data_IF_835697333461
#
_entry.id   IF_835697333461
#
_cell.length_a   1.000
_cell.length_b   1.000
_cell.length_c   1.000
_cell.angle_alpha   90.00
_cell.angle_beta   90.00
_cell.angle_gamma   90.00
#
_symmetry.space_group_name_H-M   'P 1'
#
loop_
_entity.id
_entity.type
_entity.pdbx_description
1 polymer ?
#
# COMPACT_ATOMS: atom_id res chain seq x y z
N UNK A 1 -9.46 -20.38 -14.68
CA UNK A 1 -9.43 -18.61 -14.22
C UNK A 1 -8.28 -18.75 -13.53
N UNK A 2 -7.91 -19.51 -12.53
CA UNK A 2 -6.54 -18.98 -11.28
C UNK A 2 -5.50 -19.20 -11.73
N UNK A 3 -4.90 -20.10 -12.95
CA UNK A 3 -3.75 -20.46 -14.08
C UNK A 3 -3.38 -19.11 -14.83
N UNK A 4 -4.81 -18.89 -15.45
CA UNK A 4 -4.30 -17.73 -16.23
C UNK A 4 -4.25 -15.94 -15.60
N UNK A 5 -4.58 -15.78 -14.59
CA UNK A 5 -4.47 -15.40 -13.88
C UNK A 5 -3.13 -15.01 -13.40
N UNK A 6 -2.66 -16.00 -13.13
CA UNK A 6 -0.92 -16.35 -12.32
C UNK A 6 0.02 -16.17 -14.01
N UNK A 7 -0.59 -16.78 -14.92
CA UNK A 7 0.23 -16.62 -15.89
C UNK A 7 0.19 -15.26 -16.43
N UNK A 8 -0.49 -14.38 -15.96
CA UNK A 8 -0.48 -12.91 -16.69
C UNK A 8 0.95 -12.01 -16.28
N UNK A 9 1.37 -12.73 -14.84
CA UNK A 9 2.65 -12.30 -14.24
C UNK A 9 4.04 -12.75 -14.57
N UNK A 10 3.77 -14.21 -14.45
CA UNK A 10 4.73 -15.39 -14.98
C UNK A 10 6.13 -14.97 -15.51
N UNK A 11 5.98 -14.28 -16.79
CA UNK A 11 6.60 -13.56 -17.76
C UNK A 11 8.00 -12.54 -17.00
N UNK A 12 7.30 -12.19 -16.02
CA UNK A 12 7.97 -10.56 -15.76
C UNK A 12 8.26 -10.74 -13.79
N UNK A 13 10.21 -10.77 -13.96
CA UNK A 13 10.50 -10.85 -13.49
C UNK A 13 10.41 -9.47 -11.94
N UNK A 14 9.90 -8.29 -12.65
CA UNK A 14 9.70 -7.25 -11.58
C UNK A 14 8.65 -7.66 -10.75
N UNK A 15 7.70 -8.04 -11.24
CA UNK A 15 6.31 -8.60 -11.13
C UNK A 15 6.15 -10.01 -9.93
N UNK A 16 7.47 -10.88 -10.36
CA UNK A 16 8.03 -11.60 -9.29
C UNK A 16 8.30 -11.34 -7.98
N UNK A 17 9.15 -10.20 -7.81
CA UNK A 17 10.46 -9.79 -6.73
C UNK A 17 8.79 -9.13 -5.93
N UNK A 18 8.44 -8.13 -7.17
CA UNK A 18 7.42 -7.64 -6.04
C UNK A 18 6.28 -8.46 -5.15
N UNK A 19 5.37 -9.46 -6.08
CA UNK A 19 4.57 -10.14 -5.27
C UNK A 19 5.41 -10.79 -4.39
N UNK A 20 6.85 -11.34 -4.34
CA UNK A 20 8.02 -11.82 -3.13
C UNK A 20 7.71 -11.11 -1.97
N UNK A 21 7.78 -9.97 -2.39
CA UNK A 21 8.13 -8.79 -1.00
C UNK A 21 6.09 -8.89 -0.79
N UNK A 22 5.30 -9.11 -1.66
CA UNK A 22 3.60 -8.99 -1.13
C UNK A 22 4.06 -9.88 0.15
N UNK A 23 4.31 -11.19 -0.52
CA UNK A 23 4.11 -12.25 0.39
C UNK A 23 4.54 -12.12 1.57
N UNK A 24 6.10 -11.93 2.07
CA UNK A 24 6.78 -11.22 3.01
C UNK A 24 6.39 -10.26 3.80
N UNK A 25 5.88 -9.22 3.43
CA UNK A 25 5.24 -8.03 3.72
C UNK A 25 3.88 -8.96 4.60
N UNK A 26 2.83 -9.74 3.61
CA UNK A 26 1.67 -9.87 4.57
C UNK A 26 2.22 -11.09 5.69
N UNK A 27 3.01 -11.76 5.58
CA UNK A 27 3.41 -12.72 6.46
C UNK A 27 4.13 -12.33 8.34
N UNK A 28 4.89 -11.11 7.60
CA UNK A 28 5.17 -10.14 8.57
C UNK A 28 4.26 -9.80 9.77
N UNK A 29 2.90 -9.36 9.30
CA UNK A 29 1.74 -9.09 9.73
C UNK A 29 0.96 -10.35 10.48
N UNK A 30 0.59 -9.84 11.98
CA UNK A 30 -0.37 -10.60 12.69
C UNK A 30 -1.33 -10.07 12.78
N UNK A 31 -2.68 -10.88 11.62
CA UNK A 31 -3.74 -9.94 11.69
C UNK A 31 -4.99 -11.05 11.45
N UNK A 32 -6.18 -11.33 12.46
CA UNK A 32 -7.28 -12.17 12.34
C UNK A 32 -8.00 -12.08 11.19
N UNK A 33 -7.24 -12.07 10.21
CA UNK A 33 -8.07 -12.48 8.79
C UNK A 33 -7.48 -13.43 7.81
N UNK A 34 -7.97 -13.65 6.87
CA UNK A 34 -7.29 -14.60 5.41
C UNK A 34 -6.01 -14.02 5.23
N UNK A 35 -5.01 -15.06 4.88
CA UNK A 35 -3.65 -14.38 4.57
C UNK A 35 -3.96 -13.61 3.02
N UNK A 36 -4.64 -14.36 1.98
CA UNK A 36 -5.43 -13.71 1.13
C UNK A 36 -5.26 -12.03 0.90
N UNK A 37 -6.66 -11.77 1.63
CA UNK A 37 -7.05 -10.82 2.27
C UNK A 37 -5.67 -9.76 2.79
N UNK A 38 -4.67 -10.07 3.42
CA UNK A 38 -3.91 -9.14 3.46
C UNK A 38 -2.62 -8.96 2.86
N UNK A 39 -2.28 -10.11 2.14
CA UNK A 39 -1.68 -9.78 0.67
C UNK A 39 -3.02 -9.13 -0.17
N UNK A 40 -4.00 -8.75 -0.57
CA UNK A 40 -4.77 -8.01 -1.53
C UNK A 40 -4.32 -6.46 -1.30
N UNK A 41 -4.32 -6.61 0.25
CA UNK A 41 -4.10 -5.06 0.89
C UNK A 41 -2.49 -4.40 0.54
N UNK A 42 -1.64 -5.17 0.54
CA UNK A 42 -0.36 -4.97 0.28
C UNK A 42 0.12 -4.69 -0.85
N UNK A 43 -0.41 -5.46 -1.94
CA UNK A 43 -0.71 -5.59 -3.50
C UNK A 43 -0.87 -4.27 -4.02
N UNK A 44 -2.16 -3.78 -2.99
CA UNK A 44 -2.97 -2.34 -3.82
C UNK A 44 -2.14 -1.06 -3.06
N UNK A 45 -1.39 -1.55 -1.88
CA UNK A 45 -0.22 -0.73 -0.99
C UNK A 45 0.74 -0.70 -1.64
N UNK A 46 1.64 -1.58 -2.71
CA UNK A 46 3.29 -1.58 -3.29
C UNK A 46 3.09 -1.11 -4.63
N UNK A 47 1.80 -1.71 -5.53
CA UNK A 47 1.54 -1.63 -6.83
C UNK A 47 1.06 -0.38 -7.13
N UNK A 48 0.80 0.88 -5.98
CA UNK A 48 0.35 2.31 -6.61
C UNK A 48 -0.95 2.21 -7.13
N UNK A 49 -1.82 1.51 -6.80
CA UNK A 49 -3.21 1.29 -7.57
C UNK A 49 -4.08 1.61 -6.37
N UNK A 50 -4.07 3.35 -6.78
CA UNK A 50 -5.08 4.34 -7.04
C UNK A 50 -6.87 4.20 -6.97
N UNK A 51 -6.91 3.03 -5.80
CA UNK A 51 -8.02 2.65 -5.16
C UNK A 51 -8.46 4.07 -3.80
N UNK A 52 -9.70 4.84 -4.38
CA UNK A 52 -9.84 5.43 -3.22
C UNK A 52 -10.86 5.01 -2.00
N UNK A 53 -10.25 5.63 -1.33
CA UNK A 53 -10.53 5.59 0.51
C UNK A 53 -11.56 4.51 0.59
N UNK A 54 -12.82 4.92 -0.29
CA UNK A 54 -14.56 4.51 -0.21
C UNK A 54 -14.33 2.94 -0.54
N UNK A 55 -13.54 2.79 -1.96
CA UNK A 55 -13.71 1.48 -2.83
C UNK A 55 -13.18 0.33 -2.19
N UNK A 56 -12.07 0.58 -1.45
CA UNK A 56 -11.32 -0.80 -0.95
C UNK A 56 -12.16 -1.76 -0.54
N UNK A 57 -12.82 -1.39 0.96
CA UNK A 57 -13.80 -2.13 1.65
C UNK A 57 -14.87 -2.97 1.10
N UNK A 58 -15.22 -2.78 -0.23
CA UNK A 58 -16.47 -3.47 -0.97
C UNK A 58 -15.52 -4.12 -1.64
N UNK A 59 -14.37 -3.95 -2.35
CA UNK A 59 -13.86 -4.42 -3.80
C UNK A 59 -13.24 -5.30 -3.54
N UNK A 60 -13.03 -6.37 -2.30
CA UNK A 60 -12.51 -7.56 -2.81
C UNK A 60 -13.82 -8.81 -2.34
N UNK A 61 -15.02 -8.17 -1.90
CA UNK A 61 -15.80 -9.04 -0.91
C UNK A 61 -15.06 -10.05 0.20
N UNK A 62 -14.04 -9.33 0.29
CA UNK A 62 -13.44 -9.98 1.77
C UNK A 62 -13.87 -8.99 3.01
N UNK A 63 -14.62 -9.33 3.76
CA UNK A 63 -15.06 -8.82 4.89
C UNK A 63 -14.11 -8.09 6.13
N UNK A 64 -13.38 -7.20 5.52
CA UNK A 64 -12.13 -6.44 5.69
C UNK A 64 -13.13 -5.55 6.74
N UNK A 65 -12.77 -6.39 7.82
CA UNK A 65 -13.29 -5.74 9.81
C UNK A 65 -12.22 -4.07 9.92
N UNK A 66 -13.22 -3.47 10.30
CA UNK A 66 -12.96 -1.48 10.58
C UNK A 66 -11.71 -1.42 11.36
N UNK A 67 -11.76 -2.82 12.28
CA UNK A 67 -9.99 -2.33 13.29
C UNK A 67 -8.34 -2.92 11.90
N UNK A 68 -8.90 -4.02 11.33
CA UNK A 68 -7.73 -4.27 10.62
C UNK A 68 -7.57 -3.36 9.15
N UNK A 69 -8.36 -2.48 8.65
CA UNK A 69 -8.94 -1.54 8.10
C UNK A 69 -7.82 -0.41 8.55
N UNK A 70 -8.34 -0.12 9.77
CA UNK A 70 -7.52 0.94 11.13
C UNK A 70 -6.01 0.33 10.84
N UNK A 71 -5.78 -0.66 11.36
CA UNK A 71 -4.43 -1.01 11.56
C UNK A 71 -3.42 -0.74 10.36
N UNK A 72 -3.60 -1.38 9.18
CA UNK A 72 -3.26 -1.46 8.32
C UNK A 72 -2.96 0.12 6.84
N UNK A 73 -4.35 0.28 7.58
CA UNK A 73 -4.57 2.10 7.28
C UNK A 73 -3.61 2.76 8.15
N UNK A 74 -2.54 2.42 8.68
CA UNK A 74 -1.36 3.12 9.62
C UNK A 74 -0.32 2.81 8.45
N UNK A 75 -0.18 1.73 7.47
CA UNK A 75 0.71 1.35 6.39
C UNK A 75 0.49 2.26 5.44
N UNK A 76 -0.91 2.07 4.80
CA UNK A 76 -1.31 2.82 3.63
C UNK A 76 -1.39 3.86 3.41
N UNK A 77 -1.87 5.14 4.79
CA UNK A 77 -1.72 6.53 4.60
C UNK A 77 -0.52 7.23 4.06
N UNK A 78 0.35 6.42 5.00
CA UNK A 78 2.05 6.98 4.57
C UNK A 78 2.46 6.66 3.21
N UNK A 79 2.23 5.44 2.85
CA UNK A 79 3.09 5.17 1.24
C UNK A 79 1.86 5.66 0.16
N UNK A 80 0.33 6.22 0.53
CA UNK A 80 -0.37 6.75 -0.28
C UNK A 80 0.39 8.00 -0.45
N UNK A 81 0.76 8.69 0.74
CA UNK A 81 1.31 10.24 0.54
C UNK A 81 2.48 10.03 0.07
N UNK A 82 3.86 9.23 -0.07
CA UNK A 82 4.54 9.15 -0.65
C UNK A 82 4.58 8.04 -2.26
N UNK A 83 3.95 7.45 -2.68
CA UNK A 83 3.66 7.29 -3.57
C UNK A 83 2.92 8.18 -4.97
N UNK A 84 1.59 9.11 -3.89
CA UNK A 84 1.07 10.51 -4.59
C UNK A 84 2.91 11.23 -5.02
N UNK A 85 3.48 11.22 -4.44
CA UNK A 85 4.70 12.20 -5.14
C UNK A 85 5.93 11.19 -5.81
N UNK A 86 5.94 10.05 -5.89
CA UNK A 86 6.79 8.65 -6.60
C UNK A 86 6.14 9.43 -8.17
N UNK A 87 5.03 9.18 -8.22
CA UNK A 87 4.53 9.13 -9.68
C UNK A 87 4.58 10.44 -10.50
N UNK A 88 5.40 11.51 -10.10
CA UNK A 88 5.01 12.99 -10.75
C UNK A 88 5.81 14.33 -10.24
N UNK A 89 6.31 14.58 -11.36
CA UNK A 89 6.91 15.96 -10.46
C UNK A 89 5.69 16.87 -10.89
N UNK A 90 4.82 17.09 -9.37
CA UNK A 90 3.85 17.74 -9.83
C UNK A 90 4.19 18.98 -8.89
N UNK A 91 4.91 20.06 -8.89
CA UNK A 91 5.66 20.99 -8.15
C UNK A 91 4.16 21.82 -8.27
N UNK A 92 3.86 21.92 -9.48
CA UNK A 92 2.46 23.10 -9.86
C UNK A 92 1.14 22.79 -9.20
N UNK A 93 0.56 21.51 -9.56
CA UNK A 93 -0.95 21.29 -9.54
C UNK A 93 -0.96 20.78 -7.97
N UNK A 94 0.40 19.96 -7.46
CA UNK A 94 0.18 20.01 -5.94
C UNK A 94 -0.15 21.54 -5.31
N UNK A 95 0.56 22.31 -5.75
CA UNK A 95 0.87 23.51 -5.02
C UNK A 95 -1.08 24.58 -5.53
N UNK A 96 -1.32 24.24 -6.14
CA UNK A 96 -2.67 24.61 -6.54
C UNK A 96 -3.93 23.71 -5.76
N UNK A 97 -4.00 22.45 -5.54
CA UNK A 97 -4.30 21.43 -4.58
C UNK A 97 -4.33 21.89 -2.97
N UNK A 98 -3.01 22.16 -2.78
CA UNK A 98 -2.63 22.34 -1.59
C UNK A 98 -3.17 23.83 -1.03
N UNK A 99 -3.43 24.75 -1.64
CA UNK A 99 -4.01 26.29 -1.82
C UNK A 99 -5.50 25.93 -1.43
N UNK A 100 -6.09 25.08 -1.69
CA UNK A 100 -7.51 25.02 -1.55
C UNK A 100 -7.99 24.07 -0.48
N UNK A 101 -6.91 23.43 0.07
CA UNK A 101 -7.49 22.26 1.08
C UNK A 101 -6.59 22.72 2.35
N UNK A 102 -7.35 22.88 3.53
CA UNK A 102 -7.27 22.80 4.95
C UNK A 102 -6.37 21.25 5.38
N UNK A 103 -6.96 20.60 4.34
CA UNK A 103 -6.76 18.85 4.57
C UNK A 103 -5.31 18.30 5.03
N UNK A 104 -4.57 18.81 4.38
CA UNK A 104 -3.15 18.42 4.16
C UNK A 104 -2.41 18.76 5.90
N UNK A 105 -2.59 19.98 6.30
CA UNK A 105 -2.25 20.51 7.68
C UNK A 105 -2.91 19.24 9.12
N UNK A 106 -4.27 19.20 8.57
CA UNK A 106 -5.07 18.55 9.50
C UNK A 106 -4.36 16.78 9.48
N UNK A 107 -3.87 16.21 8.26
CA UNK A 107 -3.54 15.41 8.34
C UNK A 107 -2.28 14.74 8.88
N UNK A 108 -1.65 15.17 8.20
CA UNK A 108 0.09 15.09 8.46
C UNK A 108 0.05 15.07 9.98
N UNK A 109 -0.14 16.77 10.71
CA UNK A 109 -0.26 17.10 12.19
C UNK A 109 -1.12 15.86 13.12
N UNK A 110 -2.69 15.01 12.33
CA UNK A 110 -3.12 14.71 13.45
C UNK A 110 -2.71 12.85 13.33
N UNK A 111 -1.93 13.05 12.06
CA UNK A 111 -1.18 11.40 11.93
C UNK A 111 -0.18 11.26 12.11
N UNK A 112 1.02 12.26 11.97
CA UNK A 112 2.10 11.76 13.03
C UNK A 112 1.77 11.73 14.35
N UNK A 113 0.76 12.60 15.13
CA UNK A 113 0.74 12.86 16.57
C UNK A 113 -0.13 11.46 16.66
N UNK A 114 -0.93 11.01 16.01
CA UNK A 114 -1.86 10.08 16.41
C UNK A 114 -1.02 8.57 16.74
N UNK A 115 0.09 8.63 15.04
CA UNK A 115 0.86 7.02 15.55
C UNK A 115 2.02 7.11 16.71
N UNK A 116 2.46 8.45 17.17
CA UNK A 116 3.04 8.71 18.43
C UNK A 116 2.17 8.09 19.70
N UNK A 117 1.11 8.85 19.54
CA UNK A 117 0.28 8.07 20.83
C UNK A 117 -0.49 6.97 21.13
N UNK A 118 -0.11 5.78 20.13
CA UNK A 118 -1.07 4.87 20.57
C UNK A 118 -0.53 4.02 20.19
N UNK A 119 0.85 3.68 20.09
CA UNK A 119 1.43 2.54 19.94
C UNK A 119 2.45 2.34 20.70
N UNK A 120 2.96 1.80 22.05
CA UNK A 120 4.09 1.29 22.97
C UNK A 120 5.27 0.51 22.23
N UNK A 121 4.24 -0.12 21.29
CA UNK A 121 5.71 -1.14 20.47
C UNK A 121 5.95 -0.22 18.82
N UNK A 122 5.87 0.85 18.89
CA UNK A 122 6.28 1.41 17.88
C UNK A 122 7.66 2.06 18.56
N UNK A 123 8.74 1.27 18.19
CA UNK A 123 10.09 0.92 18.59
C UNK A 123 10.36 2.47 18.69
N UNK A 124 11.06 2.93 19.87
CA UNK A 124 11.84 4.23 19.93
C UNK A 124 11.83 5.35 18.91
N UNK A 125 13.27 4.49 18.24
CA UNK A 125 13.91 5.07 17.00
C UNK A 125 12.80 5.45 15.70
N UNK A 126 11.98 4.48 15.47
CA UNK A 126 10.99 5.26 14.28
C UNK A 126 10.37 6.55 14.98
N UNK A 127 9.58 6.62 15.83
CA UNK A 127 9.19 7.54 16.52
C UNK A 127 10.35 8.86 16.56
N UNK A 128 11.08 8.56 17.37
CA UNK A 128 11.97 9.56 17.17
C UNK A 128 12.62 10.13 15.65
N UNK A 129 12.84 9.58 14.58
CA UNK A 129 13.22 9.84 13.18
C UNK A 129 11.75 10.45 12.88
N UNK A 130 10.55 9.85 12.99
CA UNK A 130 9.51 10.68 12.59
C UNK A 130 9.19 12.31 13.05
N UNK A 131 9.48 11.91 14.31
CA UNK A 131 9.29 13.38 14.90
C UNK A 131 10.55 14.30 14.41
N UNK A 132 12.33 13.81 14.59
CA UNK A 132 12.60 14.38 13.85
C UNK A 132 12.56 15.42 12.11
N UNK A 133 11.86 14.58 11.49
CA UNK A 133 11.64 14.54 10.38
C UNK A 133 9.71 15.66 9.99
N UNK A 134 9.39 15.86 11.51
CA UNK A 134 8.14 16.43 11.42
C UNK A 134 8.59 18.25 11.58
N UNK A 135 9.72 18.28 12.45
CA UNK A 135 10.20 19.51 12.94
C UNK A 135 10.65 20.45 11.77
N UNK A 136 11.18 19.90 10.68
CA UNK A 136 11.65 20.08 9.45
C UNK A 136 10.58 20.98 8.97
N UNK A 137 9.25 20.24 9.00
CA UNK A 137 8.24 21.08 8.63
C UNK A 137 7.65 22.51 8.96
N UNK A 138 7.80 23.52 8.59
CA UNK A 138 7.24 24.85 8.75
C UNK A 138 4.99 25.01 8.81
N UNK A 139 5.07 25.11 9.83
CA UNK A 139 3.37 25.15 10.30
C UNK A 139 2.76 25.75 8.81
N UNK A 140 1.89 25.05 8.04
CA UNK A 140 1.51 25.86 6.64
C UNK A 140 0.17 26.57 7.30
N UNK A 141 -0.47 26.61 8.28
CA UNK A 141 -1.79 27.15 9.33
C UNK A 141 -0.93 28.59 9.56
N UNK A 142 0.50 29.30 9.81
CA UNK A 142 1.16 30.53 10.38
C UNK A 142 1.37 31.07 8.87
N UNK A 143 2.34 30.01 8.06
CA UNK A 143 2.33 30.72 6.54
C UNK A 143 2.36 29.81 5.73
N UNK A 144 0.92 30.24 4.88
CA UNK A 144 1.08 29.12 4.05
C UNK A 144 2.18 29.36 2.84
N UNK A 145 2.45 30.72 2.81
CA UNK A 145 3.41 31.15 1.53
C UNK A 145 5.15 30.69 1.76
N UNK A 146 5.64 30.60 2.82
CA UNK A 146 6.68 30.38 3.95
C UNK A 146 6.52 28.51 3.42
N UNK A 147 5.36 28.16 3.82
CA UNK A 147 5.25 26.65 3.45
C UNK A 147 5.38 26.18 2.51
N UNK A 148 4.99 26.59 1.63
CA UNK A 148 5.29 26.46 -0.20
C UNK A 148 6.62 26.61 -0.91
N UNK A 149 7.15 27.99 -0.49
CA UNK A 149 8.35 28.28 -0.44
C UNK A 149 9.51 27.23 -0.15
N UNK A 150 9.22 26.94 1.13
CA UNK A 150 10.13 25.57 1.54
C UNK A 150 9.76 24.56 0.94
N UNK A 151 8.31 23.97 0.39
CA UNK A 151 8.06 23.14 -0.01
C UNK A 151 8.59 22.72 -1.24
N UNK A 152 9.08 23.80 -2.06
CA UNK A 152 9.27 23.78 -3.48
C UNK A 152 10.88 23.42 -3.49
N UNK A 153 11.18 23.88 -2.28
CA UNK A 153 12.60 23.87 -1.78
C UNK A 153 13.48 22.45 -1.61
N UNK A 154 12.98 22.26 -0.20
CA UNK A 154 13.20 20.99 0.31
C UNK A 154 12.13 19.80 0.27
N UNK A 155 11.00 19.38 -0.09
CA UNK A 155 9.94 19.01 -0.11
C UNK A 155 10.08 17.27 -0.69
N UNK A 156 11.27 17.62 -1.95
CA UNK A 156 11.62 16.41 -2.57
C UNK A 156 12.62 15.76 -1.50
N UNK A 157 13.47 16.21 -1.21
CA UNK A 157 14.71 15.84 -0.07
C UNK A 157 13.87 15.62 1.17
N UNK A 158 12.83 15.46 1.96
CA UNK A 158 12.05 15.70 2.92
C UNK A 158 11.20 14.16 2.60
N UNK A 159 10.50 14.12 1.33
CA UNK A 159 10.07 12.73 1.00
C UNK A 159 10.87 11.62 1.02
N UNK A 160 11.82 11.77 0.05
CA UNK A 160 12.85 10.55 -0.06
C UNK A 160 13.31 10.62 1.90
N UNK A 161 13.41 11.02 2.27
CA UNK A 161 14.11 10.59 3.85
C UNK A 161 12.52 10.19 3.98
N UNK A 162 11.45 10.64 4.34
CA UNK A 162 10.68 9.89 5.02
C UNK A 162 10.33 8.44 4.17
N UNK A 163 10.65 8.28 3.31
CA UNK A 163 10.40 6.78 2.08
C UNK A 163 11.78 6.23 3.00
N UNK A 164 12.90 6.21 2.66
CA UNK A 164 13.68 6.12 3.80
C UNK A 164 13.45 5.32 4.87
N UNK A 165 12.99 5.77 6.02
CA UNK A 165 12.56 5.56 7.18
C UNK A 165 11.46 4.79 7.17
N UNK A 166 10.81 4.71 6.16
CA UNK A 166 9.25 3.60 5.91
C UNK A 166 10.02 2.15 5.57
N UNK A 167 10.65 2.11 4.51
CA UNK A 167 11.60 1.14 3.64
C UNK A 167 12.23 0.41 4.53
N UNK A 168 13.02 1.02 5.77
CA UNK A 168 13.68 0.75 6.97
C UNK A 168 12.73 -0.03 8.03
N UNK A 169 11.78 1.33 8.93
CA UNK A 169 11.25 0.24 9.75
C UNK A 169 9.80 -0.43 9.46
N UNK A 170 9.27 -0.17 8.30
CA UNK A 170 7.77 -0.67 7.64
C UNK A 170 8.16 -1.60 6.68
N UNK A 171 9.79 -1.75 5.88
CA UNK A 171 9.11 -2.54 4.67
C UNK A 171 8.52 -2.14 3.52
N UNK A 172 7.65 -0.99 3.72
CA UNK A 172 7.11 -0.35 2.40
C UNK A 172 7.46 1.18 1.90
N UNK A 173 7.01 1.56 0.65
CA UNK A 173 7.16 2.95 0.19
C UNK A 173 8.28 2.75 -0.73
N UNK A 174 8.89 1.24 -1.30
CA UNK A 174 9.46 0.73 -2.47
C UNK A 174 8.80 1.21 -3.79
N UNK A 175 10.05 2.15 -4.10
CA UNK A 175 9.97 1.81 -5.80
C UNK A 175 10.22 1.26 -6.49
N UNK A 176 9.05 0.72 -7.33
CA UNK A 176 9.21 -0.66 -8.39
C UNK A 176 9.50 -0.60 -9.52
N UNK A 177 9.41 0.78 -9.77
CA UNK A 177 9.84 1.60 -11.25
C UNK A 177 9.03 0.75 -12.28
N UNK A 178 8.05 0.44 -11.90
CA UNK A 178 7.09 -0.24 -13.10
C UNK A 178 6.74 1.27 -14.53
N UNK A 179 7.30 0.15 -15.68
CA UNK A 179 6.33 1.13 -16.73
C UNK A 179 4.64 1.05 -17.10
N UNK A 180 4.26 2.37 -17.65
CA UNK A 180 2.69 2.49 -17.38
C UNK A 180 2.17 1.05 -17.91
N UNK A 181 2.98 0.58 -18.85
CA UNK A 181 2.46 -1.07 -19.42
C UNK A 181 2.24 -1.97 -18.55
N UNK A 182 3.48 -2.06 -17.45
CA UNK A 182 3.25 -2.78 -16.30
C UNK A 182 1.94 -2.14 -15.28
N UNK A 183 1.92 -0.99 -15.08
CA UNK A 183 1.01 -0.62 -14.18
C UNK A 183 -0.17 -0.88 -14.78
N UNK A 184 -0.35 -0.79 -16.19
CA UNK A 184 -1.79 -1.44 -16.95
C UNK A 184 -2.13 -2.92 -16.50
N UNK A 185 -0.96 -3.67 -16.31
CA UNK A 185 -0.99 -5.41 -16.36
C UNK A 185 -1.32 -5.56 -15.11
N UNK A 186 -0.93 -4.54 -14.06
CA UNK A 186 -1.15 -5.08 -12.75
C UNK A 186 -2.64 -4.50 -12.15
N UNK A 187 -2.87 -3.75 -12.90
CA UNK A 187 -4.41 -3.46 -12.99
C UNK A 187 -5.70 -4.73 -13.22
N UNK A 188 -5.19 -5.18 -14.08
CA UNK A 188 -5.80 -6.30 -14.65
C UNK A 188 -5.79 -7.58 -14.01
N UNK A 189 -4.55 -7.79 -13.61
CA UNK A 189 -4.25 -9.02 -12.64
C UNK A 189 -5.04 -8.47 -11.45
N UNK A 190 -4.78 -7.37 -10.47
CA UNK A 190 -5.62 -7.54 -9.67
C UNK A 190 -7.12 -7.26 -9.88
N UNK A 191 -7.36 -6.77 -11.09
CA UNK A 191 -9.45 -7.11 -11.55
C UNK A 191 -9.32 -8.60 -11.91
N UNK A 192 -8.63 -9.44 -12.04
CA UNK A 192 -9.07 -11.02 -12.39
C UNK A 192 -8.58 -11.42 -11.24
N UNK A 193 -8.17 -11.22 -10.02
CA UNK A 193 -8.32 -11.94 -8.87
C UNK A 193 -9.36 -11.64 -8.20
N UNK A 194 -9.81 -9.94 -8.03
CA UNK A 194 -10.85 -9.41 -7.65
C UNK A 194 -12.43 -10.19 -8.20
N UNK A 195 -12.29 -10.56 -9.38
CA UNK A 195 -13.02 -11.29 -9.78
C UNK A 195 -13.64 -13.05 -9.76
N UNK A 196 -12.50 -13.53 -9.88
CA UNK A 196 -12.13 -14.91 -9.63
C UNK A 196 -12.61 -15.31 -7.73
N UNK A 197 -12.11 -13.38 -6.87
CA UNK A 197 -12.75 -14.27 -5.41
C UNK A 197 -14.35 -14.17 -5.16
N UNK A 198 -14.62 -12.97 -6.34
CA UNK A 198 -16.19 -12.78 -6.25
C UNK A 198 -16.97 -13.78 -6.84
N UNK A 199 -17.03 -15.09 -7.71
CA UNK A 199 -17.13 -15.93 -7.98
C UNK A 199 -16.87 -16.98 -6.99
N UNK A 200 -15.84 -16.93 -6.42
CA UNK A 200 -15.87 -18.09 -5.17
C UNK A 200 -16.91 -17.74 -4.28
N UNK A 201 -16.63 -16.31 -3.89
CA UNK A 201 -17.84 -16.13 -2.80
C UNK A 201 -19.17 -15.94 -3.57
N UNK A 202 -19.94 -16.20 -5.01
CA UNK A 202 -21.21 -16.82 -5.65
C UNK A 202 -21.58 -18.06 -5.05
N UNK A 203 -22.50 -18.36 -5.81
CA UNK A 203 -23.26 -19.94 -5.90
C UNK A 203 -22.41 -20.87 -7.00
N UNK A 204 -21.00 -20.41 -6.84
CA UNK A 204 -20.56 -21.25 -7.28
C UNK A 204 -19.79 -22.57 -6.73
N UNK A 205 -20.03 -23.76 -7.14
CA UNK A 205 -19.92 -25.14 -6.18
C UNK A 205 -18.44 -25.12 -7.25
N UNK A 206 -17.50 -25.19 -6.09
CA UNK A 206 -16.01 -25.71 -6.08
C UNK A 206 -15.68 -26.35 -4.64
N UNK A 207 -14.96 -27.58 -5.05
CA UNK A 207 -14.71 -28.08 -4.02
C UNK A 207 -13.85 -27.50 -2.90
N UNK A 208 -14.04 -28.11 -1.52
CA UNK A 208 -13.43 -27.19 -0.57
C UNK A 208 -12.21 -27.38 -0.72
N UNK A 209 -11.52 -28.30 -1.24
CA UNK A 209 -9.86 -27.98 -1.45
C UNK A 209 -9.27 -27.31 -2.20
N UNK A 210 -9.96 -27.27 -3.03
CA UNK A 210 -9.50 -26.57 -4.64
C UNK A 210 -10.15 -25.18 -4.44
N UNK A 211 -10.72 -24.87 -3.19
CA UNK A 211 -11.52 -23.06 -2.96
C UNK A 211 -10.21 -23.03 -2.05
N UNK A 212 -9.63 -23.73 -1.18
CA UNK A 212 -8.49 -23.67 -0.16
C UNK A 212 -7.52 -23.37 -1.20
N UNK A 213 -7.24 -24.79 -1.94
CA UNK A 213 -5.51 -24.31 -3.17
C UNK A 213 -5.82 -22.58 -3.36
N UNK A 214 -7.11 -22.51 -3.93
CA UNK A 214 -7.02 -21.22 -4.41
C UNK A 214 -6.81 -19.72 -3.88
N UNK A 215 -7.61 -19.86 -2.29
CA UNK A 215 -7.25 -18.72 -1.13
C UNK A 215 -5.78 -18.80 -1.36
N UNK A 216 -5.22 -19.58 -0.75
CA UNK A 216 -3.62 -20.60 -0.33
C UNK A 216 -2.54 -19.21 -1.07
N UNK A 217 -3.35 -19.84 -2.38
CA UNK A 217 -2.31 -19.21 -3.70
C UNK A 217 -2.41 -18.17 -3.99
N UNK A 218 -3.47 -17.50 -3.66
CA UNK A 218 -3.85 -15.87 -4.24
C UNK A 218 -3.06 -14.79 -3.89
N UNK A 219 -2.37 -14.47 -4.58
CA UNK A 219 -1.43 -13.02 -5.05
C UNK A 219 0.12 -13.60 -4.75
N UNK A 220 0.11 -14.78 -4.86
CA UNK A 220 1.67 -15.39 -4.06
C UNK A 220 2.66 -15.04 -5.94
N UNK A 221 3.78 -15.11 -5.89
CA UNK A 221 4.77 -15.44 -6.66
C UNK A 221 4.40 -17.00 -7.01
N UNK A 222 4.80 -17.03 -8.53
CA UNK A 222 4.68 -18.31 -8.85
C UNK A 222 5.73 -19.18 -8.41
N UNK A 223 6.76 -18.86 -7.92
CA UNK A 223 7.78 -20.25 -7.13
C UNK A 223 7.05 -20.21 -5.82
N UNK A 224 6.18 -19.18 -5.38
CA UNK A 224 5.65 -20.14 -3.95
C UNK A 224 4.28 -20.83 -4.20
N UNK A 225 3.33 -20.99 -5.41
CA UNK A 225 2.27 -21.11 -6.32
C UNK A 225 2.87 -22.39 -6.04
N UNK A 226 4.35 -22.62 -6.74
CA UNK A 226 4.31 -24.43 -7.26
C UNK A 226 4.85 -25.26 -6.30
N UNK A 227 5.33 -24.76 -4.75
CA UNK A 227 5.57 -25.24 -3.98
C UNK A 227 4.61 -25.51 -2.89
N UNK A 228 3.35 -24.82 -3.02
CA UNK A 228 2.51 -25.14 -2.43
C UNK A 228 1.34 -26.68 -3.30
N UNK A 229 1.47 -26.35 -5.22
CA UNK A 229 0.45 -27.30 -5.71
C UNK A 229 1.53 -28.91 -5.60
N UNK A 230 2.74 -29.11 -5.26
CA UNK A 230 3.54 -29.88 -4.88
C UNK A 230 3.56 -30.90 -3.83
N UNK A 231 2.43 -30.12 -2.77
CA UNK A 231 2.47 -31.06 -1.44
C UNK A 231 1.18 -31.07 -1.02
#
# INVERSE_FOLDING_TARGET
>A
MKQQIDGLLAGDQKFQQFLAWVEEKSNSVKAPYKPAAVRAYYLSLGGGLNFSRYRRYQDLGLDLDLDLARYLDRDFDLARYLARYVERDFGRELALMLAKDQYLDRYLDRYLDRDLDRDPALEDELKHKLQQLKTELPNPRENYDIFKQWWKENGANWTEQLRAIMIEHRNIGHDWQFTDSQKELLKKYHGANKLLVECLNSDCYVNRDVRKQIEDTLLLPIKSIQAVTER
#
